data_IF_803007898331
#
_entry.id   IF_803007898331
#
_cell.length_a   1.000
_cell.length_b   1.000
_cell.length_c   1.000
_cell.angle_alpha   90.00
_cell.angle_beta   90.00
_cell.angle_gamma   90.00
#
_symmetry.space_group_name_H-M   'P 1'
#
loop_
_entity.id
_entity.type
_entity.pdbx_description
1 polymer ?
#
# COMPACT_ATOMS: atom_id res chain seq x y z
N UNK A 1 14.05 54.01 34.90
CA UNK A 1 16.09 54.13 34.46
C UNK A 1 15.87 53.11 35.60
N UNK A 2 16.64 51.78 35.07
CA UNK A 2 17.67 50.89 35.51
C UNK A 2 16.97 49.88 37.03
N UNK A 3 16.70 48.83 36.90
CA UNK A 3 16.37 48.03 38.05
C UNK A 3 18.01 47.05 38.87
N UNK A 4 17.98 47.50 39.95
CA UNK A 4 19.18 46.91 40.79
C UNK A 4 19.16 45.62 40.94
N UNK A 5 19.15 44.33 40.47
CA UNK A 5 19.36 43.07 40.87
C UNK A 5 20.17 43.08 42.39
N UNK A 6 19.02 42.08 43.21
CA UNK A 6 19.86 41.76 44.43
C UNK A 6 20.80 40.99 44.59
N UNK A 7 21.94 41.04 44.94
CA UNK A 7 22.89 40.27 45.24
C UNK A 7 22.68 39.64 46.54
N UNK A 8 22.42 38.03 46.23
CA UNK A 8 22.33 37.43 47.21
C UNK A 8 24.17 37.05 47.48
N UNK A 9 23.97 37.14 48.83
CA UNK A 9 26.01 36.64 49.26
C UNK A 9 26.02 35.11 49.45
N UNK A 10 27.05 34.48 49.08
CA UNK A 10 27.10 33.44 48.77
C UNK A 10 27.00 32.39 49.78
N UNK A 11 27.56 32.80 51.28
CA UNK A 11 26.52 32.06 52.36
C UNK A 11 25.67 32.04 52.29
N UNK A 12 24.80 32.91 51.65
CA UNK A 12 22.96 32.82 51.47
C UNK A 12 22.33 31.70 50.10
N UNK A 13 23.78 31.95 49.30
CA UNK A 13 23.47 30.18 47.94
C UNK A 13 23.75 29.63 48.65
N UNK A 14 24.74 29.29 49.78
CA UNK A 14 24.63 27.65 50.24
C UNK A 14 23.47 27.27 50.99
N UNK A 15 23.19 28.50 51.93
CA UNK A 15 22.11 28.05 53.11
C UNK A 15 20.76 27.90 52.51
N UNK A 16 20.55 28.32 51.40
CA UNK A 16 19.36 28.06 50.28
C UNK A 16 19.46 26.34 49.13
N UNK A 17 20.94 26.08 49.16
CA UNK A 17 21.31 24.68 48.39
C UNK A 17 21.07 23.82 49.38
N UNK A 18 21.64 23.94 50.88
CA UNK A 18 21.71 22.90 51.76
C UNK A 18 19.93 22.55 52.27
N UNK A 19 19.46 23.85 52.11
CA UNK A 19 18.03 23.44 52.77
C UNK A 19 16.98 22.28 51.64
N UNK A 20 17.26 22.78 50.13
CA UNK A 20 16.96 22.72 49.36
C UNK A 20 17.09 20.66 49.25
N UNK A 21 18.39 20.66 49.34
CA UNK A 21 19.20 19.05 49.72
C UNK A 21 17.63 18.35 50.76
N UNK A 22 18.03 19.44 51.87
CA UNK A 22 17.06 18.47 52.96
C UNK A 22 15.59 18.08 52.68
N UNK A 23 14.98 19.10 51.98
CA UNK A 23 13.74 19.33 51.40
C UNK A 23 13.62 17.75 50.30
N UNK A 24 14.89 17.60 49.49
CA UNK A 24 14.70 16.60 48.28
C UNK A 24 14.87 15.56 49.45
N UNK A 25 15.47 15.37 50.53
CA UNK A 25 15.47 14.12 51.26
C UNK A 25 14.50 13.44 51.79
N UNK A 26 13.80 14.35 52.73
CA UNK A 26 12.42 13.92 52.93
C UNK A 26 11.03 14.29 52.09
N UNK A 27 11.72 14.41 50.85
CA UNK A 27 10.18 14.42 49.89
C UNK A 27 10.76 12.56 49.32
N UNK A 28 11.82 12.61 48.95
CA UNK A 28 12.10 11.07 49.21
C UNK A 28 12.03 9.76 49.35
N UNK A 29 11.64 10.33 51.15
CA UNK A 29 11.43 9.05 51.82
C UNK A 29 9.56 9.38 52.07
N UNK A 30 9.06 10.39 52.09
CA UNK A 30 7.75 10.33 51.97
C UNK A 30 6.93 9.75 50.49
N UNK A 31 7.63 9.21 49.52
CA UNK A 31 7.39 9.29 48.15
C UNK A 31 7.51 7.65 48.19
N UNK A 32 8.27 6.82 49.01
CA UNK A 32 7.76 5.66 48.94
C UNK A 32 7.07 4.72 50.76
N UNK A 33 5.68 5.72 50.66
CA UNK A 33 4.71 5.61 51.67
C UNK A 33 3.10 5.36 51.58
N UNK A 34 3.12 5.32 49.91
CA UNK A 34 2.02 5.80 49.57
C UNK A 34 1.55 4.96 48.10
N UNK A 35 0.92 3.52 48.62
CA UNK A 35 0.39 2.44 47.77
C UNK A 35 -0.81 2.96 48.28
N UNK A 36 -1.83 1.84 47.34
CA UNK A 36 -3.27 2.36 47.58
C UNK A 36 -4.14 3.29 47.46
N UNK A 37 -5.26 3.52 46.31
CA UNK A 37 -5.90 2.37 46.20
C UNK A 37 -6.45 2.38 44.35
N UNK A 38 -6.62 1.40 43.93
CA UNK A 38 -7.79 1.40 42.55
C UNK A 38 -9.12 1.01 42.82
N UNK A 39 -9.83 1.64 42.50
CA UNK A 39 -11.11 0.29 43.23
C UNK A 39 -11.75 -0.63 41.79
N UNK A 40 -11.99 -1.33 42.66
CA UNK A 40 -12.16 -3.22 42.62
C UNK A 40 -13.44 -3.31 41.46
N UNK A 41 -12.77 -4.19 40.33
CA UNK A 41 -13.61 -4.56 39.45
C UNK A 41 -14.88 -6.16 40.09
N UNK A 42 -15.94 -5.72 39.42
CA UNK A 42 -16.76 -7.15 40.21
C UNK A 42 -16.64 -8.10 39.53
N UNK A 43 -16.47 -9.30 39.90
CA UNK A 43 -16.27 -10.63 39.14
C UNK A 43 -17.25 -11.36 37.93
N UNK A 44 -16.83 -12.20 37.43
CA UNK A 44 -17.65 -13.50 37.15
C UNK A 44 -16.76 -14.45 36.29
N UNK A 45 -16.67 -15.86 37.04
CA UNK A 45 -15.90 -16.93 36.49
C UNK A 45 -15.44 -17.26 35.28
N UNK A 46 -14.37 -18.24 35.24
CA UNK A 46 -13.94 -19.41 34.14
C UNK A 46 -14.22 -20.46 33.61
N UNK A 47 -14.34 -20.71 32.84
CA UNK A 47 -14.41 -22.16 31.88
C UNK A 47 -14.70 -21.88 30.21
N UNK A 48 -14.18 -22.53 29.50
CA UNK A 48 -13.15 -23.57 29.63
C UNK A 48 -12.85 -24.31 28.16
N UNK A 49 -11.90 -24.81 27.55
CA UNK A 49 -10.33 -25.49 28.63
C UNK A 49 -9.47 -26.16 27.16
N UNK A 50 -8.49 -26.23 26.93
CA UNK A 50 -7.54 -26.54 26.25
C UNK A 50 -7.73 -26.75 25.12
N UNK A 51 -6.20 -26.35 24.42
CA UNK A 51 -5.59 -27.26 22.79
C UNK A 51 -4.48 -26.17 22.39
N UNK A 52 -3.11 -27.08 22.36
CA UNK A 52 -1.80 -26.70 21.59
C UNK A 52 -2.11 -26.17 20.58
N UNK A 53 -0.59 -26.00 19.42
CA UNK A 53 0.57 -26.47 19.03
C UNK A 53 1.93 -26.85 19.74
N UNK A 54 2.78 -27.74 19.80
CA UNK A 54 4.17 -27.88 19.88
C UNK A 54 5.01 -27.54 18.81
N UNK A 55 6.26 -26.71 18.62
CA UNK A 55 7.34 -27.11 19.07
C UNK A 55 7.89 -28.20 18.49
N UNK A 56 9.00 -27.87 17.53
CA UNK A 56 10.47 -28.34 17.54
C UNK A 56 11.30 -27.86 16.83
N UNK A 57 12.67 -27.73 17.74
CA UNK A 57 14.00 -27.05 17.33
C UNK A 57 14.96 -27.23 17.77
N UNK A 58 15.47 -28.00 18.02
CA UNK A 58 17.13 -28.67 19.12
C UNK A 58 17.89 -27.93 19.00
N UNK A 59 18.84 -28.03 20.33
CA UNK A 59 19.65 -27.22 20.78
C UNK A 59 20.97 -27.13 19.24
N UNK A 60 21.54 -26.14 19.80
CA UNK A 60 22.75 -26.38 19.78
C UNK A 60 23.32 -25.17 20.38
N UNK A 61 24.21 -25.46 21.67
CA UNK A 61 24.78 -24.20 22.48
C UNK A 61 25.97 -23.97 22.02
N UNK A 62 26.33 -22.62 21.58
CA UNK A 62 27.53 -22.38 22.10
C UNK A 62 27.81 -21.19 22.52
N UNK A 63 28.35 -21.23 23.64
CA UNK A 63 28.99 -20.28 24.69
C UNK A 63 29.67 -19.28 24.03
N UNK A 64 29.47 -17.95 23.49
CA UNK A 64 30.38 -16.82 23.74
C UNK A 64 29.98 -15.93 25.10
N UNK A 65 31.50 -15.60 25.38
CA UNK A 65 31.00 -14.55 26.67
C UNK A 65 30.00 -13.52 26.58
N UNK A 66 29.04 -13.06 27.28
CA UNK A 66 28.27 -12.39 27.53
C UNK A 66 28.51 -10.58 28.68
N UNK A 67 29.57 -10.03 28.16
CA UNK A 67 29.98 -8.86 29.13
C UNK A 67 28.79 -8.17 29.62
N UNK A 68 28.52 -7.54 30.54
CA UNK A 68 27.44 -6.99 31.17
C UNK A 68 28.02 -5.33 30.23
N UNK A 69 27.69 -5.51 29.22
CA UNK A 69 27.33 -3.76 28.95
C UNK A 69 26.40 -2.84 29.51
N UNK A 70 27.15 -2.41 30.22
CA UNK A 70 26.77 -0.99 31.23
C UNK A 70 25.43 0.09 30.35
N UNK A 71 24.64 0.49 30.82
CA UNK A 71 24.07 1.57 31.02
C UNK A 71 24.46 2.67 29.90
N UNK A 72 23.60 2.50 28.79
CA UNK A 72 22.61 4.30 28.38
C UNK A 72 23.89 5.26 27.79
N UNK A 73 24.92 4.69 27.38
CA UNK A 73 25.51 5.89 26.95
C UNK A 73 25.06 6.37 25.63
N UNK A 74 24.78 7.52 25.19
CA UNK A 74 24.96 8.42 24.01
C UNK A 74 25.13 8.02 22.45
N UNK A 75 24.64 6.80 22.19
CA UNK A 75 24.68 6.71 20.51
C UNK A 75 24.76 7.94 19.57
N UNK A 76 25.78 8.24 18.84
CA UNK A 76 26.14 9.03 17.94
C UNK A 76 24.96 8.75 16.80
N UNK A 77 24.07 10.04 17.03
CA UNK A 77 23.08 10.09 15.50
C UNK A 77 23.63 10.48 14.42
N UNK A 78 23.70 9.01 13.95
CA UNK A 78 24.30 9.37 12.38
C UNK A 78 23.16 10.00 11.75
N UNK A 79 24.36 11.27 11.18
CA UNK A 79 23.18 12.13 10.04
C UNK A 79 22.41 11.43 9.22
N UNK A 80 21.03 11.66 8.75
CA UNK A 80 20.42 10.89 7.32
C UNK A 80 21.26 10.91 6.36
N UNK A 81 21.60 10.08 4.71
CA UNK A 81 22.05 10.96 4.12
C UNK A 81 21.43 11.77 3.18
N UNK A 82 21.95 12.95 2.67
CA UNK A 82 21.13 14.12 2.12
C UNK A 82 20.75 13.71 0.72
N UNK A 83 19.44 13.42 0.59
CA UNK A 83 19.00 12.94 -0.54
C UNK A 83 18.73 14.56 -1.54
N UNK A 84 18.75 13.98 -2.44
CA UNK A 84 18.98 15.54 -3.50
C UNK A 84 17.42 16.30 -3.23
N UNK A 85 17.51 17.41 -3.75
CA UNK A 85 15.91 17.89 -4.21
C UNK A 85 15.84 17.21 -5.13
N UNK A 86 15.89 16.45 -5.90
CA UNK A 86 15.37 16.17 -7.18
C UNK A 86 14.61 14.52 -6.89
N UNK A 87 15.61 14.33 -6.06
CA UNK A 87 14.77 13.02 -5.29
C UNK A 87 13.59 12.63 -4.21
N UNK A 88 12.98 14.22 -4.03
CA UNK A 88 12.56 14.37 -3.01
C UNK A 88 11.41 14.77 -3.75
N UNK A 89 11.13 15.64 -4.79
CA UNK A 89 10.46 16.25 -5.95
C UNK A 89 9.63 14.48 -6.84
N UNK A 90 10.08 13.66 -6.53
CA UNK A 90 9.35 12.19 -7.30
C UNK A 90 8.73 11.66 -5.92
N UNK A 91 7.55 12.02 -5.41
CA UNK A 91 6.49 11.51 -4.35
C UNK A 91 7.01 9.78 -4.64
N UNK A 92 7.18 9.16 -3.98
CA UNK A 92 7.13 7.40 -3.69
C UNK A 92 5.65 7.39 -3.92
N UNK A 93 4.89 7.93 -2.99
CA UNK A 93 3.41 7.31 -2.70
C UNK A 93 2.48 8.80 -2.92
N UNK A 94 1.13 8.79 -2.96
CA UNK A 94 0.37 9.80 -3.18
C UNK A 94 -0.17 10.64 -1.54
N UNK A 95 0.89 9.77 -0.68
CA UNK A 95 0.36 10.72 0.65
C UNK A 95 -0.28 9.91 1.52
N UNK A 96 -0.41 10.39 2.88
CA UNK A 96 -1.07 10.11 3.97
C UNK A 96 -2.37 10.26 4.02
N UNK A 97 -2.87 11.36 3.38
CA UNK A 97 -4.44 11.91 3.01
C UNK A 97 -5.13 10.76 2.14
N UNK A 98 -4.68 9.62 1.08
CA UNK A 98 -4.91 8.24 0.44
C UNK A 98 -4.03 7.51 0.54
N UNK A 99 -3.38 6.79 2.38
CA UNK A 99 -3.41 5.73 2.69
C UNK A 99 -1.92 5.72 1.68
N UNK A 100 -1.19 6.12 1.55
CA UNK A 100 0.11 6.08 0.86
C UNK A 100 0.32 5.10 0.05
N UNK A 101 -0.97 5.53 -1.08
CA UNK A 101 -0.96 4.71 -2.74
C UNK A 101 0.17 4.60 -3.45
N UNK A 102 0.96 3.56 -3.50
CA UNK A 102 2.18 3.81 -4.38
C UNK A 102 1.72 4.27 -6.02
N UNK A 103 2.93 4.83 -6.34
CA UNK A 103 2.96 5.07 -7.82
C UNK A 103 3.44 4.00 -8.62
N UNK A 104 2.58 4.51 -9.60
CA UNK A 104 1.98 4.01 -10.86
C UNK A 104 3.65 3.52 -11.62
N UNK A 105 3.83 1.92 -11.24
CA UNK A 105 4.90 1.06 -12.09
C UNK A 105 4.53 0.80 -13.45
N UNK A 106 4.92 1.25 -14.68
CA UNK A 106 3.80 1.01 -15.73
C UNK A 106 4.96 0.21 -16.84
N UNK A 107 4.58 -1.18 -16.43
CA UNK A 107 4.66 -2.71 -16.54
C UNK A 107 3.93 -2.88 -18.13
N UNK A 108 4.47 -3.39 -19.25
CA UNK A 108 3.73 -4.26 -19.94
C UNK A 108 2.58 -4.46 -20.05
N UNK A 109 2.33 -4.96 -19.05
CA UNK A 109 0.89 -5.62 -18.72
C UNK A 109 -0.14 -4.46 -17.87
N UNK A 110 0.92 -3.89 -17.26
CA UNK A 110 -0.28 -2.98 -16.40
C UNK A 110 -0.89 -1.64 -17.52
N UNK A 111 0.12 -1.36 -18.41
CA UNK A 111 -0.21 -0.74 -19.69
C UNK A 111 -1.13 -1.00 -20.82
N UNK A 112 -1.26 -2.27 -20.65
CA UNK A 112 -2.63 -2.95 -21.89
C UNK A 112 -4.24 -3.20 -20.97
N UNK A 113 -3.69 -3.51 -19.27
CA UNK A 113 -5.06 -3.76 -18.65
C UNK A 113 -5.59 -2.09 -18.48
N UNK A 114 -4.83 -0.92 -18.48
CA UNK A 114 -5.21 0.44 -18.40
C UNK A 114 -5.64 0.69 -19.66
N UNK A 115 -5.33 0.47 -20.61
CA UNK A 115 -5.64 0.96 -22.03
C UNK A 115 -6.83 -0.17 -22.06
N UNK A 116 -6.85 -1.03 -22.23
CA UNK A 116 -8.52 -1.86 -22.09
C UNK A 116 -9.46 -1.13 -20.90
N UNK A 117 -9.12 -0.66 -19.53
CA UNK A 117 -9.61 0.06 -19.22
C UNK A 117 -10.27 1.61 -19.74
N UNK A 118 -9.08 2.10 -20.38
CA UNK A 118 -10.03 3.27 -21.11
C UNK A 118 -10.62 2.45 -22.19
N UNK A 119 -10.65 2.26 -23.02
CA UNK A 119 -10.97 1.31 -24.07
C UNK A 119 -12.31 0.60 -23.64
N UNK A 120 -12.82 0.76 -22.02
CA UNK A 120 -14.13 -0.12 -21.66
C UNK A 120 -15.32 -0.58 -22.50
N UNK A 121 -15.90 0.59 -22.77
CA UNK A 121 -17.14 1.31 -23.71
C UNK A 121 -17.22 -0.02 -24.94
N UNK A 122 -16.30 -0.20 -25.50
CA UNK A 122 -16.06 -1.33 -26.69
C UNK A 122 -16.25 -2.65 -26.14
N UNK A 123 -15.58 -2.96 -25.19
CA UNK A 123 -15.81 -4.45 -24.72
C UNK A 123 -17.56 -4.97 -24.40
N UNK A 124 -18.24 -4.14 -24.09
CA UNK A 124 -19.75 -5.21 -24.37
C UNK A 124 -20.65 -4.39 -25.06
N UNK A 125 -21.32 -4.34 -25.62
CA UNK A 125 -22.52 -3.59 -26.50
C UNK A 125 -23.37 -3.35 -25.92
N UNK A 126 -23.47 -3.87 -24.73
CA UNK A 126 -24.95 -4.01 -23.84
C UNK A 126 -24.19 -2.88 -22.28
N UNK A 127 -23.15 -2.45 -22.26
CA UNK A 127 -22.80 -1.75 -20.91
C UNK A 127 -22.09 -0.40 -21.56
N UNK A 128 -23.14 0.73 -21.73
CA UNK A 128 -22.62 1.89 -21.98
C UNK A 128 -21.59 2.51 -20.56
N UNK A 129 -20.85 3.32 -20.26
CA UNK A 129 -20.16 3.81 -19.42
C UNK A 129 -20.18 5.28 -19.77
N UNK A 130 -19.91 5.99 -18.37
CA UNK A 130 -20.03 7.44 -18.75
C UNK A 130 -18.43 7.37 -19.40
N UNK A 131 -18.41 8.79 -20.44
CA UNK A 131 -17.39 8.66 -20.87
C UNK A 131 -16.19 9.05 -20.33
N UNK A 132 -15.23 8.86 -19.85
CA UNK A 132 -13.34 9.28 -19.10
C UNK A 132 -13.09 10.15 -20.07
N UNK A 133 -12.78 11.14 -19.67
CA UNK A 133 -11.38 12.30 -20.45
C UNK A 133 -10.39 12.49 -19.57
N UNK A 134 -10.11 11.63 -19.14
CA UNK A 134 -8.59 11.39 -18.43
C UNK A 134 -7.87 11.06 -19.66
N UNK A 135 -6.45 11.85 -19.60
CA UNK A 135 -5.74 11.70 -20.55
C UNK A 135 -4.51 11.03 -19.86
N UNK A 136 -5.10 9.83 -20.04
CA UNK A 136 -3.40 8.58 -19.79
C UNK A 136 -3.79 7.73 -18.72
N UNK A 137 -2.58 7.38 -18.36
CA UNK A 137 -2.55 6.49 -17.23
C UNK A 137 -2.10 7.66 -15.78
N UNK A 138 -2.32 6.98 -14.85
CA UNK A 138 -2.55 7.84 -13.48
C UNK A 138 -1.84 7.72 -13.22
N UNK A 139 -1.26 8.75 -12.40
CA UNK A 139 0.21 8.76 -11.63
C UNK A 139 0.52 7.56 -10.63
N UNK A 140 -0.86 7.46 -9.55
CA UNK A 140 -0.56 6.60 -8.27
C UNK A 140 -1.50 5.56 -8.70
N UNK A 141 -1.55 4.32 -8.59
CA UNK A 141 -2.22 3.11 -8.87
C UNK A 141 -1.98 1.69 -8.22
N UNK A 142 -2.82 0.61 -7.63
CA UNK A 142 -2.41 -0.66 -7.22
C UNK A 142 -3.45 -1.81 -8.07
N UNK A 143 -2.80 -2.58 -8.02
CA UNK A 143 -3.69 -3.78 -8.62
C UNK A 143 -3.99 -4.94 -7.54
N UNK A 144 -5.46 -4.69 -7.09
CA UNK A 144 -6.40 -5.31 -6.61
C UNK A 144 -6.48 -6.37 -6.81
N UNK A 145 -6.80 -7.67 -6.40
CA UNK A 145 -7.99 -8.66 -6.36
C UNK A 145 -9.22 -8.33 -5.47
N UNK A 146 -10.49 -9.26 -6.23
CA UNK A 146 -11.82 -9.00 -5.57
C UNK A 146 -12.08 -10.17 -4.09
N UNK A 147 -11.73 -9.69 -3.34
CA UNK A 147 -12.18 -11.13 -2.24
C UNK A 147 -13.41 -10.98 -1.99
N UNK A 148 -14.27 -12.19 -2.43
CA UNK A 148 -15.32 -12.62 -2.40
C UNK A 148 -15.69 -13.16 -0.90
N UNK A 149 -17.62 -12.12 -0.36
CA UNK A 149 -17.83 -12.65 0.21
C UNK A 149 -18.39 -13.86 0.90
N UNK A 150 -18.66 -14.35 2.21
CA UNK A 150 -18.67 -15.29 3.06
C UNK A 150 -20.13 -15.77 2.60
N UNK A 151 -21.22 -15.00 2.16
CA UNK A 151 -22.48 -14.79 1.90
C UNK A 151 -22.41 -15.49 0.67
N UNK A 152 -21.89 -15.35 -0.60
CA UNK A 152 -22.13 -15.69 -1.91
C UNK A 152 -21.23 -16.80 -2.87
N UNK A 153 -22.02 -17.59 -2.62
CA UNK A 153 -20.76 -18.87 -3.10
C UNK A 153 -21.22 -19.35 -4.42
N UNK A 154 -22.42 -18.80 -4.97
CA UNK A 154 -22.93 -19.40 -6.19
C UNK A 154 -22.63 -18.35 -7.99
N UNK A 155 -23.25 -17.22 -7.44
CA UNK A 155 -23.45 -15.87 -8.38
C UNK A 155 -21.97 -15.38 -8.69
N UNK A 156 -21.40 -15.08 -7.48
CA UNK A 156 -20.19 -14.10 -7.71
C UNK A 156 -19.25 -14.36 -7.60
N UNK A 157 -18.70 -15.59 -7.31
CA UNK A 157 -17.63 -16.06 -6.96
C UNK A 157 -16.65 -16.89 -8.35
N UNK A 158 -15.83 -16.54 -8.44
CA UNK A 158 -15.06 -16.87 -9.67
C UNK A 158 -14.47 -18.32 -9.40
N UNK A 159 -14.66 -19.61 -9.98
CA UNK A 159 -14.18 -21.03 -10.14
C UNK A 159 -12.78 -20.94 -9.96
N UNK A 160 -11.64 -21.42 -9.61
CA UNK A 160 -10.23 -21.88 -9.53
C UNK A 160 -9.62 -21.74 -11.53
N UNK A 161 -10.61 -22.08 -12.26
CA UNK A 161 -10.24 -22.56 -13.73
C UNK A 161 -10.60 -20.94 -14.15
N UNK A 162 -11.32 -20.31 -13.91
CA UNK A 162 -11.61 -18.62 -14.61
C UNK A 162 -10.67 -17.64 -13.80
N UNK A 163 -10.64 -17.90 -12.63
CA UNK A 163 -9.40 -16.78 -11.93
C UNK A 163 -8.49 -16.67 -12.90
N UNK A 164 -8.25 -15.70 -13.47
CA UNK A 164 -6.50 -15.01 -14.32
C UNK A 164 -5.92 -13.88 -13.53
N UNK A 165 -4.86 -14.20 -13.90
CA UNK A 165 -4.02 -13.16 -12.85
C UNK A 165 -4.12 -11.48 -14.12
N UNK A 166 -4.66 -11.40 -14.84
CA UNK A 166 -4.82 -10.07 -15.64
C UNK A 166 -6.17 -10.16 -16.03
N UNK A 167 -6.39 -8.40 -16.33
CA UNK A 167 -7.88 -7.87 -16.70
C UNK A 167 -7.88 -8.58 -17.97
N UNK A 168 -6.95 -7.95 -18.77
CA UNK A 168 -6.86 -9.14 -20.34
C UNK A 168 -6.93 -10.12 -21.05
N UNK A 169 -6.10 -10.91 -19.24
CA UNK A 169 -6.32 -12.77 -20.01
C UNK A 169 -7.93 -13.11 -19.38
N UNK A 170 -8.74 -12.08 -18.60
CA UNK A 170 -10.04 -12.61 -18.64
C UNK A 170 -10.80 -12.46 -19.49
N UNK A 171 -10.77 -11.06 -20.14
CA UNK A 171 -11.10 -10.70 -21.86
C UNK A 171 -11.22 -11.51 -22.74
N UNK A 172 -9.84 -12.16 -23.06
CA UNK A 172 -9.07 -12.95 -23.95
C UNK A 172 -10.29 -14.20 -23.66
N UNK A 173 -10.27 -14.97 -22.83
CA UNK A 173 -10.71 -16.04 -22.25
C UNK A 173 -12.18 -16.28 -22.73
N UNK A 174 -13.03 -14.92 -22.38
CA UNK A 174 -14.48 -14.02 -22.86
C UNK A 174 -14.90 -14.03 -23.91
N UNK A 175 -13.45 -13.47 -24.86
CA UNK A 175 -13.82 -13.50 -26.60
C UNK A 175 -13.35 -14.83 -27.33
N UNK A 176 -13.14 -16.19 -26.43
CA UNK A 176 -12.94 -17.75 -27.19
C UNK A 176 -14.28 -18.23 -27.13
N UNK A 177 -14.99 -17.32 -26.47
CA UNK A 177 -16.68 -18.36 -26.21
C UNK A 177 -17.47 -17.24 -27.09
N UNK A 178 -17.32 -15.64 -27.27
CA UNK A 178 -18.48 -14.71 -27.68
C UNK A 178 -18.02 -14.86 -29.35
N UNK A 179 -16.70 -14.87 -29.38
CA UNK A 179 -15.70 -14.17 -30.57
C UNK A 179 -16.73 -13.31 -31.41
N UNK A 180 -16.87 -11.93 -30.25
CA UNK A 180 -17.58 -10.70 -31.09
C UNK A 180 -16.24 -9.45 -31.43
N UNK A 181 -14.86 -9.69 -30.64
CA UNK A 181 -14.11 -8.73 -31.48
C UNK A 181 -13.61 -9.44 -32.69
N UNK A 182 -13.71 -10.47 -33.25
CA UNK A 182 -13.01 -11.70 -34.09
C UNK A 182 -14.36 -11.13 -35.32
N UNK A 183 -15.28 -11.41 -35.03
CA UNK A 183 -16.45 -10.93 -36.43
C UNK A 183 -16.73 -9.42 -36.53
N UNK A 184 -16.51 -8.75 -35.55
CA UNK A 184 -17.09 -6.95 -35.76
C UNK A 184 -15.38 -6.93 -36.35
N UNK A 185 -14.24 -7.08 -35.84
CA UNK A 185 -13.29 -6.89 -36.52
C UNK A 185 -13.32 -7.06 -38.31
N UNK A 186 -13.80 -8.28 -38.55
CA UNK A 186 -14.31 -8.73 -39.67
C UNK A 186 -14.36 -7.66 -40.81
N UNK A 187 -16.04 -7.27 -40.61
CA UNK A 187 -16.68 -6.33 -40.75
C UNK A 187 -15.76 -4.87 -41.14
N UNK A 188 -15.59 -4.55 -40.15
CA UNK A 188 -14.55 -3.07 -40.26
C UNK A 188 -13.18 -3.22 -40.97
N UNK A 189 -12.77 -4.38 -41.03
CA UNK A 189 -11.52 -4.68 -42.30
C UNK A 189 -11.96 -5.06 -43.57
N UNK A 190 -13.18 -5.09 -43.82
CA UNK A 190 -14.13 -5.51 -44.85
C UNK A 190 -14.34 -4.29 -45.54
N UNK A 191 -15.52 -3.08 -44.37
CA UNK A 191 -15.59 -2.09 -44.95
C UNK A 191 -14.27 -0.45 -45.55
N UNK A 192 -13.44 -1.24 -44.35
CA UNK A 192 -12.01 -0.26 -44.61
C UNK A 192 -11.17 -0.55 -45.65
N UNK A 193 -11.47 -2.23 -46.79
CA UNK A 193 -10.88 -2.23 -47.17
C UNK A 193 -11.21 -2.44 -48.99
N UNK A 194 -12.81 -2.09 -48.57
CA UNK A 194 -14.11 -1.89 -49.80
C UNK A 194 -13.16 -0.50 -50.63
N UNK A 195 -13.14 -0.69 -51.84
CA UNK A 195 -13.10 0.49 -52.69
C UNK A 195 -11.48 1.20 -52.82
N UNK A 196 -10.63 0.14 -52.14
CA UNK A 196 -9.32 0.62 -52.44
C UNK A 196 -8.52 -0.49 -53.68
N UNK A 197 -7.14 -0.13 -53.75
CA UNK A 197 -6.56 -0.97 -54.39
C UNK A 197 -7.00 -2.51 -54.88
N UNK A 198 -7.32 -3.64 -54.09
CA UNK A 198 -7.58 -4.78 -54.02
C UNK A 198 -8.93 -4.87 -55.34
N UNK A 199 -9.93 -3.89 -54.93
CA UNK A 199 -10.96 -3.40 -55.75
C UNK A 199 -10.73 -3.48 -56.99
N UNK A 200 -9.71 -2.20 -57.24
CA UNK A 200 -9.41 -1.82 -58.13
C UNK A 200 -8.92 -2.89 -59.36
N UNK A 201 -7.77 -3.90 -58.27
CA UNK A 201 -7.27 -4.83 -58.90
C UNK A 201 -8.05 -5.75 -60.05
N UNK A 202 -8.79 -6.11 -58.84
CA UNK A 202 -10.23 -6.96 -59.71
C UNK A 202 -11.31 -6.61 -60.75
N UNK A 203 -10.91 -4.96 -60.60
CA UNK A 203 -11.54 -4.51 -61.67
C UNK A 203 -10.81 -4.66 -63.28
N UNK A 204 -9.37 -3.97 -62.92
CA UNK A 204 -8.35 -4.22 -63.94
C UNK A 204 -8.32 -5.92 -64.62
N UNK A 205 -8.03 -6.77 -63.86
CA UNK A 205 -8.27 -7.67 -63.83
C UNK A 205 -9.26 -8.49 -64.96
N UNK A 206 -10.38 -8.32 -64.35
CA UNK A 206 -12.06 -8.29 -65.13
C UNK A 206 -11.86 -7.81 -66.75
N UNK A 207 -11.11 -5.96 -66.84
CA UNK A 207 -10.83 -5.36 -67.80
C UNK A 207 -10.17 -6.06 -68.74
N UNK A 208 -8.65 -6.19 -68.90
CA UNK A 208 -7.71 -6.90 -69.37
C UNK A 208 -7.31 -8.40 -68.97
N UNK A 209 -7.77 -8.77 -68.24
CA UNK A 209 -7.11 -10.22 -67.67
C UNK A 209 -7.88 -11.70 -68.98
N UNK A 210 -8.68 -10.99 -69.68
CA UNK A 210 -8.94 -12.03 -70.74
C UNK A 210 -7.62 -11.87 -71.76
N UNK A 211 -6.77 -13.12 -71.70
CA UNK A 211 -6.18 -13.72 -72.66
C UNK A 211 -5.55 -15.33 -72.71
#
# INVERSE_FOLDING_TARGET
>A
MAETAASLTEDQIEQLLQEAEARLAAKASVQNATSLTKPAKLDVAKTSSSAQPAQTSTEVEEAVAKEPTPSSELALHIPPPRVSKKDRATKTDAGASWYNLPRTDLTPQLKRDLQLLQMRDVLDSKRHYKKDNSRGVPEYSHVGTMIEGRTEYFTNRVTKKDKKRTLLESVMDQERSTKRFKSKYGQIQEAKKSGKKGDYKKMMQKRYGHK
#
